data_IF_903015662887
#
_entry.id   IF_903015662887
#
_cell.length_a   1.000
_cell.length_b   1.000
_cell.length_c   1.000
_cell.angle_alpha   90.00
_cell.angle_beta   90.00
_cell.angle_gamma   90.00
#
_symmetry.space_group_name_H-M   'P 1'
#
loop_
_entity.id
_entity.type
_entity.pdbx_description
1 polymer ?
#
# COMPACT_ATOMS: atom_id res chain seq x y z
N UNK A 1 8.67 -31.38 -13.53
CA UNK A 1 9.74 -31.38 -12.00
C UNK A 1 9.96 -29.85 -11.91
N UNK A 2 9.18 -28.79 -11.59
CA UNK A 2 10.11 -27.54 -11.24
C UNK A 2 11.19 -27.78 -10.23
N UNK A 3 12.08 -26.75 -10.61
CA UNK A 3 13.16 -26.91 -9.54
C UNK A 3 12.83 -26.57 -7.94
N UNK A 4 12.66 -27.13 -6.80
CA UNK A 4 12.86 -26.63 -5.58
C UNK A 4 13.03 -24.89 -5.27
N UNK A 5 11.90 -24.33 -5.05
CA UNK A 5 12.17 -22.58 -4.67
C UNK A 5 11.96 -22.81 -3.52
N UNK A 6 13.07 -23.35 -2.69
CA UNK A 6 13.74 -22.67 -1.41
C UNK A 6 12.89 -21.75 -0.61
N UNK A 7 12.41 -21.83 0.32
CA UNK A 7 11.52 -20.91 0.86
C UNK A 7 12.64 -19.83 1.67
N UNK A 8 12.91 -18.35 1.23
CA UNK A 8 13.31 -16.95 1.59
C UNK A 8 13.36 -17.00 2.73
N UNK A 9 13.77 -17.58 3.69
CA UNK A 9 13.99 -17.83 4.83
C UNK A 9 14.81 -16.27 5.88
N UNK A 10 13.88 -15.04 5.77
CA UNK A 10 14.32 -13.88 6.49
C UNK A 10 13.94 -12.60 5.73
N UNK A 11 14.44 -12.36 4.45
CA UNK A 11 13.29 -11.01 3.85
C UNK A 11 12.02 -10.68 3.56
N UNK A 12 11.91 -9.43 4.12
CA UNK A 12 10.21 -9.32 3.84
C UNK A 12 10.55 -8.58 2.38
N UNK A 13 9.53 -8.85 1.27
CA UNK A 13 9.35 -7.93 0.35
C UNK A 13 9.15 -6.93 0.06
N UNK A 14 10.76 -6.47 -0.55
CA UNK A 14 10.51 -4.58 -0.79
C UNK A 14 9.55 -3.95 -1.82
N UNK A 15 8.73 -2.98 -1.46
CA UNK A 15 8.38 -2.37 -2.09
C UNK A 15 8.71 -1.73 -3.01
N UNK A 16 8.80 -2.07 -4.99
CA UNK A 16 9.45 -1.53 -5.52
C UNK A 16 8.72 -0.34 -6.51
N UNK A 17 7.27 -0.87 -6.43
CA UNK A 17 6.27 0.77 -7.66
C UNK A 17 5.04 0.33 -6.85
N UNK A 18 4.01 1.53 -7.04
CA UNK A 18 2.91 1.76 -6.99
C UNK A 18 2.20 2.04 -7.64
N UNK A 19 1.31 1.37 -8.05
CA UNK A 19 0.34 1.22 -9.11
C UNK A 19 -1.14 1.65 -8.25
N UNK A 20 -2.01 2.96 -9.01
CA UNK A 20 -2.93 3.15 -8.18
C UNK A 20 -4.06 3.33 -9.49
N UNK A 21 -5.41 3.49 -8.92
CA UNK A 21 -6.81 3.62 -10.14
C UNK A 21 -7.47 3.90 -8.82
N UNK A 22 -8.69 4.99 -9.13
CA UNK A 22 -9.77 5.37 -8.86
C UNK A 22 -10.87 5.42 -9.74
N UNK A 23 -11.89 4.75 -8.97
CA UNK A 23 -13.30 4.26 -9.38
C UNK A 23 -14.59 4.79 -8.78
N UNK A 24 -14.96 5.38 -9.76
CA UNK A 24 -16.63 6.56 -8.90
C UNK A 24 -18.05 5.29 -9.15
N UNK A 25 -18.19 4.80 -8.21
CA UNK A 25 -19.80 3.88 -8.69
C UNK A 25 -20.28 5.18 -8.01
N UNK A 26 -20.99 5.02 -9.09
CA UNK A 26 -22.42 6.05 -9.69
C UNK A 26 -23.75 4.73 -9.47
N UNK A 27 -23.87 5.06 -8.09
CA UNK A 27 -25.22 3.91 -7.79
C UNK A 27 -26.21 4.57 -6.66
N UNK A 28 -26.69 5.64 -7.00
CA UNK A 28 -28.04 5.54 -6.61
C UNK A 28 -28.44 7.36 -6.86
N UNK A 29 -29.46 7.92 -7.76
CA UNK A 29 -30.02 9.38 -7.54
C UNK A 29 -30.44 9.67 -6.38
N UNK A 30 -30.06 10.68 -6.11
CA UNK A 30 -30.34 11.03 -4.79
C UNK A 30 -29.34 10.74 -3.43
N UNK A 31 -28.50 10.40 -3.66
CA UNK A 31 -27.15 10.17 -2.46
C UNK A 31 -25.56 10.43 -3.33
N UNK A 32 -25.49 11.71 -1.91
CA UNK A 32 -24.17 12.89 -1.91
C UNK A 32 -23.05 11.60 -2.87
N UNK A 33 -21.71 12.53 -2.94
CA UNK A 33 -21.03 12.53 -4.19
C UNK A 33 -19.99 11.39 -3.80
N UNK A 34 -19.94 10.70 -2.64
CA UNK A 34 -18.79 10.30 -1.78
C UNK A 34 -18.39 8.98 -2.58
N UNK A 35 -18.91 8.33 -3.31
CA UNK A 35 -18.46 6.72 -3.73
C UNK A 35 -17.27 6.51 -4.43
N UNK A 36 -16.19 7.52 -4.27
CA UNK A 36 -14.90 7.37 -4.60
C UNK A 36 -14.24 5.83 -3.96
N UNK A 37 -13.81 5.62 -4.94
CA UNK A 37 -13.12 3.98 -4.33
C UNK A 37 -11.64 3.62 -4.85
N UNK A 38 -10.70 3.94 -4.14
CA UNK A 38 -9.02 3.94 -4.55
C UNK A 38 -8.66 2.35 -4.39
N UNK A 39 -8.38 1.62 -5.55
CA UNK A 39 -7.79 0.62 -5.93
C UNK A 39 -6.31 1.23 -5.99
N UNK A 40 -5.30 0.18 -4.78
CA UNK A 40 -3.88 0.36 -4.91
C UNK A 40 -3.32 -0.73 -5.36
N UNK A 41 -2.34 -0.56 -5.79
CA UNK A 41 -1.38 -2.35 -5.73
C UNK A 41 0.13 -1.72 -5.63
N UNK A 42 0.15 -2.44 -4.55
CA UNK A 42 1.98 -2.31 -4.08
C UNK A 42 2.81 -3.19 -5.17
N UNK A 43 3.27 -2.76 -5.76
CA UNK A 43 4.58 -4.12 -6.57
C UNK A 43 5.33 -4.50 -5.15
N UNK A 44 5.81 -5.60 -5.31
CA UNK A 44 6.71 -6.22 -4.66
C UNK A 44 8.10 -6.95 -5.37
N UNK A 45 9.19 -7.08 -5.16
CA UNK A 45 10.42 -7.56 -5.68
C UNK A 45 10.19 -8.76 -5.85
N UNK A 46 9.29 -9.63 -4.87
CA UNK A 46 9.11 -11.27 -4.87
C UNK A 46 8.14 -11.49 -6.55
N UNK A 47 7.76 -10.31 -6.51
CA UNK A 47 6.10 -10.64 -7.60
C UNK A 47 4.96 -10.63 -6.98
N UNK A 48 5.05 -11.09 -5.48
CA UNK A 48 3.43 -11.14 -4.61
C UNK A 48 2.95 -9.95 -4.40
N UNK A 49 2.31 -9.03 -5.53
CA UNK A 49 1.83 -8.09 -5.49
C UNK A 49 0.69 -7.82 -4.23
N UNK A 50 0.02 -6.68 -3.53
CA UNK A 50 -0.50 -6.57 -2.61
C UNK A 50 -1.60 -5.36 -3.23
N UNK A 51 -2.77 -5.86 -3.29
CA UNK A 51 -3.86 -4.89 -4.12
C UNK A 51 -5.12 -4.76 -2.74
N UNK A 52 -5.48 -3.87 -3.09
CA UNK A 52 -6.48 -3.24 -2.08
C UNK A 52 -7.12 -2.10 -2.53
N UNK A 53 -8.69 -2.38 -2.23
CA UNK A 53 -9.91 -0.75 -2.54
C UNK A 53 -10.06 -0.35 -1.74
N UNK A 54 -10.07 1.03 -1.30
CA UNK A 54 -10.12 1.48 0.09
C UNK A 54 -10.65 3.34 -0.12
N UNK A 55 -12.06 3.56 0.57
CA UNK A 55 -12.30 5.20 0.56
C UNK A 55 -11.18 5.80 0.81
N UNK A 56 -11.56 7.18 0.58
CA UNK A 56 -10.66 8.41 0.87
C UNK A 56 -10.14 8.25 2.22
N UNK A 57 -11.16 8.21 3.09
CA UNK A 57 -10.49 8.43 4.75
C UNK A 57 -9.70 6.77 5.19
N UNK A 58 -9.61 5.98 4.40
CA UNK A 58 -8.61 4.88 4.50
C UNK A 58 -7.36 5.04 3.95
N UNK A 59 -7.73 5.40 2.57
CA UNK A 59 -6.26 5.94 1.98
C UNK A 59 -5.34 7.08 2.60
N UNK A 60 -6.35 8.37 3.28
CA UNK A 60 -5.53 9.22 4.14
C UNK A 60 -4.91 8.21 5.43
N UNK A 61 -5.54 7.68 5.90
CA UNK A 61 -4.95 6.96 7.87
C UNK A 61 -3.55 6.25 6.75
N UNK A 62 -3.52 5.30 5.59
CA UNK A 62 -2.56 4.77 5.23
C UNK A 62 -1.30 5.91 4.67
N UNK A 63 -1.77 7.09 4.46
CA UNK A 63 -0.17 7.84 3.79
C UNK A 63 -0.10 8.40 5.19
N UNK A 64 -0.78 9.31 6.46
CA UNK A 64 -0.58 9.06 7.48
C UNK A 64 0.42 8.36 8.29
N UNK A 65 0.13 7.06 8.34
CA UNK A 65 1.10 6.28 9.02
C UNK A 65 2.31 5.79 8.21
N UNK A 66 2.57 6.02 7.12
CA UNK A 66 3.72 6.02 6.16
C UNK A 66 4.57 7.34 6.42
N UNK A 67 3.83 8.65 7.09
CA UNK A 67 5.01 9.78 7.39
C UNK A 67 5.07 9.48 8.46
N UNK A 68 4.47 9.17 9.69
CA UNK A 68 4.55 8.74 10.96
C UNK A 68 6.02 7.96 10.67
N UNK A 69 5.88 6.53 10.32
CA UNK A 69 7.01 5.67 9.81
C UNK A 69 8.37 6.32 9.39
N UNK A 70 8.21 6.56 8.49
CA UNK A 70 9.60 7.60 8.00
C UNK A 70 10.22 9.00 8.95
N UNK A 71 9.30 9.36 10.29
CA UNK A 71 9.51 10.44 10.81
C UNK A 71 10.31 9.15 12.11
N UNK A 72 10.05 8.52 12.41
CA UNK A 72 10.25 7.43 13.28
C UNK A 72 12.27 6.67 12.71
N UNK A 73 11.99 6.71 11.79
CA UNK A 73 13.29 5.92 11.04
C UNK A 73 14.42 7.49 10.87
N UNK A 74 13.71 8.34 10.66
CA UNK A 74 14.71 9.68 11.14
C UNK A 74 15.51 9.61 12.13
N UNK A 75 14.19 9.69 13.14
CA UNK A 75 14.44 9.54 14.87
C UNK A 75 15.58 8.87 15.12
N UNK A 76 15.66 7.16 14.58
CA UNK A 76 16.64 6.57 15.04
C UNK A 76 17.88 6.77 14.41
N UNK A 77 18.05 7.02 13.00
CA UNK A 77 19.32 7.73 12.74
C UNK A 77 19.72 7.99 13.03
N UNK A 78 19.21 9.57 13.98
CA UNK A 78 19.59 10.67 14.58
C UNK A 78 20.38 9.98 15.63
N UNK A 79 19.67 8.95 16.55
CA UNK A 79 20.80 8.75 17.78
C UNK A 79 21.46 7.99 17.33
N UNK A 80 21.73 6.92 16.34
CA UNK A 80 22.82 6.34 15.90
C UNK A 80 24.10 6.84 15.31
N UNK A 81 24.02 8.46 15.14
CA UNK A 81 24.99 9.51 14.52
C UNK A 81 25.70 9.84 16.06
#
# INVERSE_FOLDING_TARGET
MEPNKIPDMGVLPNIVDVEWKLEVVTNTPGVGSDNLLYTVILKTDSGDDVRFTCGSQQLQDLVYKLKDLVRHCEKLKSELS
#
